data_IF_840612370709
#
_entry.id   IF_840612370709
#
_cell.length_a   1.000
_cell.length_b   1.000
_cell.length_c   1.000
_cell.angle_alpha   90.00
_cell.angle_beta   90.00
_cell.angle_gamma   90.00
#
_symmetry.space_group_name_H-M   'P 1'
#
loop_
_entity.id
_entity.type
_entity.pdbx_description
1 polymer ?
#
# COMPACT_ATOMS: atom_id res chain seq x y z
N UNK A 1 38.55 -51.39 10.93
CA UNK A 1 37.80 -51.35 9.76
C UNK A 1 37.59 -49.66 9.25
N UNK A 2 38.49 -49.12 8.23
CA UNK A 2 38.04 -47.75 7.90
C UNK A 2 37.55 -47.87 6.76
N UNK A 3 37.04 -46.90 6.19
CA UNK A 3 36.58 -46.60 4.54
C UNK A 3 35.76 -45.05 4.84
N UNK A 4 37.01 -44.12 4.23
CA UNK A 4 36.79 -42.73 3.84
C UNK A 4 35.84 -42.91 2.16
N UNK A 5 34.76 -42.38 2.82
CA UNK A 5 33.85 -42.03 1.73
C UNK A 5 34.28 -40.92 0.79
N UNK A 6 33.73 -41.24 -0.59
CA UNK A 6 34.58 -40.31 -2.04
C UNK A 6 33.94 -38.97 -2.01
N UNK A 7 35.06 -38.06 -1.74
CA UNK A 7 34.27 -36.71 -2.55
C UNK A 7 34.87 -36.32 -3.97
N UNK A 8 34.44 -36.58 -5.37
CA UNK A 8 34.31 -36.11 -6.40
C UNK A 8 34.08 -35.07 -6.70
N UNK A 9 35.62 -34.22 -7.10
CA UNK A 9 35.59 -32.78 -7.21
C UNK A 9 34.86 -32.69 -9.04
N UNK A 10 33.58 -31.83 -8.89
CA UNK A 10 32.87 -31.36 -10.22
C UNK A 10 33.32 -30.22 -10.25
N UNK A 11 33.79 -29.75 -11.86
CA UNK A 11 34.76 -28.97 -12.41
C UNK A 11 33.67 -28.69 -13.68
N UNK A 12 32.51 -27.77 -13.47
CA UNK A 12 31.98 -26.96 -14.78
C UNK A 12 32.33 -26.26 -15.17
N UNK A 13 32.88 -26.33 -16.24
CA UNK A 13 33.20 -25.38 -17.43
C UNK A 13 32.05 -24.50 -18.28
N UNK A 14 32.39 -23.34 -17.54
CA UNK A 14 30.84 -22.59 -18.54
C UNK A 14 31.89 -21.70 -19.27
N UNK A 15 31.42 -21.90 -21.24
CA UNK A 15 31.62 -21.21 -22.05
C UNK A 15 30.95 -19.83 -21.93
N UNK A 16 31.29 -18.77 -22.10
CA UNK A 16 30.67 -17.58 -22.42
C UNK A 16 31.10 -17.38 -24.13
N UNK A 17 29.76 -17.49 -25.16
CA UNK A 17 29.51 -17.08 -25.97
C UNK A 17 29.59 -15.35 -26.15
N UNK A 18 29.99 -14.94 -26.04
CA UNK A 18 30.03 -13.67 -27.04
C UNK A 18 28.98 -13.26 -28.52
N UNK A 19 27.93 -12.03 -28.40
CA UNK A 19 27.32 -12.20 -29.68
C UNK A 19 27.83 -10.58 -30.16
N UNK A 20 28.75 -10.60 -31.25
CA UNK A 20 29.42 -9.14 -31.70
C UNK A 20 29.04 -9.39 -33.10
N UNK A 21 28.62 -8.63 -33.65
CA UNK A 21 28.85 -8.52 -35.37
C UNK A 21 27.34 -7.85 -36.06
N UNK A 22 27.15 -6.32 -36.59
CA UNK A 22 27.50 -5.78 -37.38
C UNK A 22 26.35 -5.52 -38.69
N UNK A 23 25.92 -4.33 -38.61
CA UNK A 23 25.29 -3.47 -39.63
C UNK A 23 24.97 -4.15 -40.88
N UNK A 24 23.90 -3.67 -41.39
CA UNK A 24 24.12 -2.95 -42.70
C UNK A 24 22.65 -1.67 -42.63
N UNK A 25 23.27 -0.75 -43.75
CA UNK A 25 22.72 0.63 -43.80
C UNK A 25 22.22 -0.02 -45.12
N UNK A 26 20.86 1.04 -44.93
CA UNK A 26 20.60 1.47 -46.75
C UNK A 26 19.86 2.99 -46.93
N UNK A 27 20.72 3.55 -47.39
CA UNK A 27 19.81 4.89 -47.66
C UNK A 27 19.05 4.57 -48.36
N UNK A 28 17.61 5.71 -48.71
CA UNK A 28 17.66 7.08 -48.68
C UNK A 28 16.27 7.15 -49.23
N UNK A 29 15.12 8.25 -48.84
CA UNK A 29 15.34 9.82 -49.19
C UNK A 29 14.01 10.18 -48.58
N UNK A 30 14.39 11.31 -47.78
CA UNK A 30 13.38 12.46 -47.95
C UNK A 30 12.08 12.54 -48.74
N UNK A 31 11.07 13.66 -47.74
CA UNK A 31 9.90 13.31 -47.48
C UNK A 31 9.66 15.04 -46.73
N UNK A 32 10.35 16.07 -46.63
CA UNK A 32 9.71 17.10 -46.02
C UNK A 32 8.15 17.40 -46.16
N UNK A 33 7.59 18.01 -44.73
CA UNK A 33 6.55 19.13 -44.51
C UNK A 33 6.73 19.61 -43.45
N UNK A 34 7.30 20.22 -42.80
CA UNK A 34 7.14 21.59 -41.78
C UNK A 34 5.77 22.12 -41.87
N UNK A 35 5.22 22.11 -40.62
CA UNK A 35 4.80 23.58 -40.87
C UNK A 35 4.46 23.94 -38.71
N UNK A 36 4.58 24.99 -38.61
CA UNK A 36 5.07 26.06 -37.20
C UNK A 36 4.16 27.40 -37.90
N UNK A 37 3.36 27.73 -36.82
CA UNK A 37 2.37 29.37 -37.13
C UNK A 37 1.72 29.30 -35.88
N UNK A 38 2.86 29.95 -34.57
CA UNK A 38 2.95 31.89 -34.57
C UNK A 38 1.44 32.34 -34.06
N UNK A 39 1.90 32.54 -32.76
CA UNK A 39 1.49 33.93 -31.75
C UNK A 39 0.59 34.81 -32.25
N UNK A 40 -0.26 35.29 -31.20
CA UNK A 40 -1.04 36.38 -31.17
C UNK A 40 -0.88 37.36 -30.00
N UNK A 41 -0.68 38.01 -29.67
CA UNK A 41 -0.88 39.04 -28.41
C UNK A 41 -1.75 39.93 -28.54
N UNK A 42 -2.85 40.55 -27.88
CA UNK A 42 -2.87 41.34 -27.53
C UNK A 42 -4.46 42.04 -26.36
N UNK A 43 -3.82 42.85 -25.79
CA UNK A 43 -4.70 43.36 -24.42
C UNK A 43 -5.55 44.01 -24.92
N UNK A 44 -6.85 44.33 -24.01
CA UNK A 44 -7.71 45.28 -23.38
C UNK A 44 -7.84 44.96 -21.70
N UNK A 45 -7.06 46.50 -21.53
CA UNK A 45 -7.51 47.10 -20.46
C UNK A 45 -8.98 47.74 -20.17
N UNK A 46 -10.11 47.32 -18.82
CA UNK A 46 -10.64 48.22 -18.21
C UNK A 46 -11.02 47.88 -16.45
N UNK A 47 -10.55 48.33 -15.68
CA UNK A 47 -10.95 48.75 -14.18
C UNK A 47 -12.44 47.76 -13.47
N UNK A 48 -12.24 47.55 -12.52
CA UNK A 48 -12.37 48.51 -11.52
C UNK A 48 -12.13 47.51 -10.13
N UNK A 49 -11.72 47.98 -8.67
CA UNK A 49 -11.22 48.56 -7.87
C UNK A 49 -12.17 47.07 -6.86
N UNK A 50 -10.79 46.77 -6.06
CA UNK A 50 -11.23 46.03 -4.40
C UNK A 50 -12.26 45.40 -4.26
N UNK A 51 -12.23 44.10 -3.47
CA UNK A 51 -12.66 43.49 -1.98
C UNK A 51 -11.61 42.87 -1.77
N UNK A 52 -11.10 42.66 -0.40
CA UNK A 52 -10.29 41.82 0.25
C UNK A 52 -11.05 40.61 0.37
N UNK A 53 -10.51 39.53 0.03
CA UNK A 53 -10.39 38.24 0.98
C UNK A 53 -9.39 37.53 0.99
N UNK A 54 -8.79 36.95 2.39
CA UNK A 54 -7.89 36.87 2.51
C UNK A 54 -8.62 35.49 2.40
N UNK A 55 -7.53 34.44 1.42
CA UNK A 55 -7.39 33.03 1.05
C UNK A 55 -6.67 32.34 2.01
N UNK A 56 -7.59 31.81 3.15
CA UNK A 56 -7.48 30.51 4.45
C UNK A 56 -7.01 29.46 3.61
N UNK A 57 -5.47 29.15 3.58
CA UNK A 57 -5.58 27.66 2.85
C UNK A 57 -6.30 26.78 4.12
N UNK A 58 -7.48 26.47 3.56
CA UNK A 58 -8.29 24.97 4.18
C UNK A 58 -7.40 23.92 3.56
N UNK A 59 -6.58 23.46 4.46
CA UNK A 59 -6.08 22.28 4.05
C UNK A 59 -7.49 21.54 4.71
N UNK A 60 -7.90 20.75 3.69
CA UNK A 60 -9.28 20.06 3.82
C UNK A 60 -8.93 18.66 4.16
N UNK A 61 -8.85 18.14 4.72
CA UNK A 61 -9.24 16.62 4.99
C UNK A 61 -9.35 15.59 3.74
N UNK A 62 -8.17 15.20 3.30
CA UNK A 62 -8.20 14.49 2.15
C UNK A 62 -8.24 12.80 2.66
N UNK A 63 -8.97 12.41 3.94
CA UNK A 63 -8.30 11.43 4.94
C UNK A 63 -10.06 10.18 4.81
N UNK A 64 -10.98 11.22 4.10
CA UNK A 64 -12.36 10.20 4.30
C UNK A 64 -12.59 9.33 3.24
N UNK A 65 -12.02 9.92 2.08
CA UNK A 65 -12.50 9.96 0.90
C UNK A 65 -10.78 8.35 -0.44
N UNK A 66 -10.01 8.46 0.94
CA UNK A 66 -9.22 7.35 0.16
C UNK A 66 -9.72 5.90 0.12
N UNK A 67 -10.60 5.65 1.25
CA UNK A 67 -10.78 4.13 0.91
C UNK A 67 -11.97 3.41 0.26
N UNK A 68 -12.75 4.55 -1.07
CA UNK A 68 -13.63 3.71 -1.76
C UNK A 68 -13.16 4.24 -3.48
N UNK A 69 -12.34 4.55 -3.39
CA UNK A 69 -11.77 4.40 -4.99
C UNK A 69 -10.43 3.33 -4.89
N UNK A 70 -10.99 2.68 -5.92
CA UNK A 70 -9.79 1.77 -6.19
C UNK A 70 -8.46 2.31 -6.60
N UNK A 71 -6.94 1.39 -5.96
CA UNK A 71 -5.45 1.64 -6.43
C UNK A 71 -6.00 2.03 -8.08
N UNK A 72 -5.63 3.33 -8.28
CA UNK A 72 -5.19 4.67 -9.70
C UNK A 72 -3.65 3.39 -10.16
N UNK A 73 -3.14 2.71 -10.74
CA UNK A 73 -2.31 1.82 -11.30
C UNK A 73 -1.44 2.34 -12.17
N UNK A 74 -2.65 3.56 -13.15
CA UNK A 74 -1.69 3.78 -14.51
C UNK A 74 -1.26 5.73 -13.89
N UNK A 75 -1.67 5.93 -12.24
CA UNK A 75 -1.45 7.60 -11.53
C UNK A 75 -0.11 7.06 -10.74
N UNK A 76 0.11 5.66 -10.26
CA UNK A 76 1.09 4.99 -9.71
C UNK A 76 2.13 5.13 -10.29
N UNK A 77 2.25 4.38 -11.51
CA UNK A 77 3.19 4.33 -12.69
C UNK A 77 3.66 5.76 -12.91
N UNK A 78 2.91 6.77 -13.16
CA UNK A 78 3.20 7.93 -13.63
C UNK A 78 3.61 8.91 -12.13
N UNK A 79 4.29 8.28 -10.48
CA UNK A 79 4.80 9.14 -9.82
C UNK A 79 3.40 9.84 -8.72
N UNK A 80 2.40 9.67 -9.30
CA UNK A 80 1.09 9.96 -7.95
C UNK A 80 0.49 8.85 -7.45
N UNK A 81 0.97 8.78 -5.74
CA UNK A 81 0.44 8.02 -5.35
C UNK A 81 -0.16 7.65 -4.34
N UNK A 82 -1.08 9.16 -4.35
CA UNK A 82 -2.68 9.44 -3.66
C UNK A 82 -3.06 8.40 -3.42
N UNK A 83 -3.56 7.35 -4.76
CA UNK A 83 -4.20 6.18 -4.47
C UNK A 83 -3.73 5.06 -3.12
N UNK A 84 -2.42 5.11 -3.05
CA UNK A 84 -1.54 4.45 -2.56
C UNK A 84 -1.17 4.53 -1.38
N UNK A 85 -1.24 5.50 -1.15
CA UNK A 85 -0.82 6.35 0.52
C UNK A 85 -1.53 5.97 1.63
N UNK A 86 -1.35 5.63 2.68
CA UNK A 86 -2.06 5.19 3.92
C UNK A 86 -1.35 4.14 4.03
N UNK A 87 -1.61 3.02 5.58
CA UNK A 87 -1.39 2.23 5.73
C UNK A 87 -1.54 0.94 5.56
N UNK A 88 -0.73 -0.16 5.57
CA UNK A 88 -1.38 -1.54 4.82
C UNK A 88 -0.64 -2.35 5.76
N UNK A 89 -1.17 -3.48 5.97
CA UNK A 89 -1.14 -4.41 6.56
C UNK A 89 -1.71 -5.79 6.27
N UNK A 90 -0.45 -6.90 6.57
CA UNK A 90 -1.15 -7.92 6.26
C UNK A 90 -1.31 -9.22 7.54
N UNK A 91 -1.75 -10.54 7.23
CA UNK A 91 -2.18 -10.91 8.66
C UNK A 91 -1.40 -11.66 9.63
N UNK A 92 -0.40 -11.32 8.99
CA UNK A 92 1.02 -11.52 10.08
C UNK A 92 1.56 -9.93 10.96
N UNK A 93 0.63 -9.28 10.91
CA UNK A 93 0.75 -8.32 11.38
C UNK A 93 2.10 -7.20 10.85
N UNK A 94 2.47 -7.62 9.62
CA UNK A 94 3.89 -6.74 9.08
C UNK A 94 3.22 -5.51 8.45
N UNK A 95 3.55 -4.51 8.36
CA UNK A 95 2.85 -3.23 8.06
C UNK A 95 3.95 -2.68 7.38
N UNK A 96 3.48 -2.20 5.83
CA UNK A 96 4.08 -1.05 4.90
C UNK A 96 3.13 0.45 4.75
N UNK A 97 3.72 1.53 5.34
CA UNK A 97 3.30 2.78 5.16
C UNK A 97 3.60 3.58 3.77
N UNK A 98 2.73 4.54 3.08
CA UNK A 98 2.77 4.79 1.64
C UNK A 98 2.22 6.13 1.97
N UNK A 99 3.37 6.99 1.94
CA UNK A 99 2.87 8.64 1.76
C UNK A 99 3.06 9.05 -0.06
N UNK A 100 2.53 10.52 0.19
CA UNK A 100 2.87 10.91 -1.34
C UNK A 100 3.98 10.67 -2.39
N UNK A 101 5.26 10.53 -1.33
CA UNK A 101 6.07 10.05 -2.19
C UNK A 101 6.83 8.69 -2.30
N UNK A 102 5.91 7.74 -1.54
CA UNK A 102 5.94 6.53 -1.73
C UNK A 102 5.61 5.67 -0.41
N UNK A 103 7.12 4.44 -0.03
CA UNK A 103 6.97 3.68 1.12
C UNK A 103 7.96 4.78 2.04
N UNK A 104 7.15 4.78 3.44
CA UNK A 104 8.11 5.47 4.63
C UNK A 104 8.26 4.34 5.29
N UNK A 105 9.95 3.91 5.01
CA UNK A 105 10.77 2.94 6.15
C UNK A 105 12.37 3.65 6.34
N UNK A 106 12.28 3.22 7.55
CA UNK A 106 14.13 3.26 7.71
C UNK A 106 14.84 2.47 7.52
N UNK A 107 14.64 1.53 7.09
CA UNK A 107 15.23 -0.36 7.09
C UNK A 107 14.71 -0.78 5.37
N UNK A 108 14.26 -0.20 4.82
CA UNK A 108 13.76 -0.21 3.46
C UNK A 108 13.43 0.87 2.44
N UNK A 109 13.52 0.77 1.10
CA UNK A 109 13.00 1.59 -0.38
C UNK A 109 12.46 0.49 -1.01
N UNK A 110 11.37 1.40 -1.57
CA UNK A 110 11.23 0.86 -2.72
C UNK A 110 12.05 1.75 -3.95
N UNK A 111 12.43 0.45 -5.26
CA UNK A 111 13.08 1.46 -6.06
C UNK A 111 12.14 2.48 -7.18
N UNK A 112 10.90 2.49 -6.98
CA UNK A 112 10.54 3.82 -7.67
C UNK A 112 9.85 3.33 -9.11
N UNK A 113 10.55 2.16 -9.40
CA UNK A 113 11.03 1.40 -11.14
C UNK A 113 9.54 0.57 -10.98
N UNK A 114 8.64 0.51 -11.79
CA UNK A 114 7.80 -0.47 -12.46
C UNK A 114 7.73 -0.85 -13.61
N UNK A 115 7.06 -2.53 -13.47
CA UNK A 115 7.04 -3.65 -14.58
C UNK A 115 5.57 -3.66 -14.46
N UNK A 116 4.63 -3.08 -15.71
CA UNK A 116 3.26 -3.89 -15.92
C UNK A 116 3.95 -5.48 -16.74
N UNK A 117 2.81 -6.14 -15.69
CA UNK A 117 2.40 -7.33 -15.97
C UNK A 117 1.38 -8.16 -15.89
N UNK A 118 0.47 -8.72 -16.94
CA UNK A 118 -1.15 -9.11 -17.07
C UNK A 118 -2.10 -8.05 -15.92
N UNK A 119 -1.97 -6.67 -16.63
CA UNK A 119 -2.87 -5.79 -16.24
C UNK A 119 -2.48 -5.37 -15.06
N UNK A 120 -1.27 -5.75 -14.11
CA UNK A 120 -0.82 -5.22 -12.61
C UNK A 120 0.39 -4.69 -12.51
N UNK A 121 0.63 -3.62 -11.69
CA UNK A 121 1.86 -3.35 -11.67
C UNK A 121 2.66 -3.53 -10.36
N UNK A 122 4.09 -3.81 -10.71
CA UNK A 122 5.36 -4.84 -9.56
C UNK A 122 6.12 -3.70 -9.53
N UNK A 123 6.62 -3.24 -8.68
CA UNK A 123 8.01 -2.55 -8.23
C UNK A 123 8.66 -3.61 -7.30
N UNK A 124 9.91 -3.09 -7.10
CA UNK A 124 11.16 -4.03 -5.87
C UNK A 124 11.19 -3.01 -4.49
N UNK A 125 10.82 -3.55 -2.98
CA UNK A 125 11.40 -2.80 -2.07
C UNK A 125 12.64 -4.17 -1.43
N UNK A 126 13.18 -3.12 -1.17
CA UNK A 126 14.80 -3.76 -1.21
C UNK A 126 15.18 -3.09 0.48
N UNK A 127 16.19 -3.96 1.38
CA UNK A 127 16.48 -3.26 2.30
C UNK A 127 17.23 -2.12 2.01
N UNK A 128 17.59 -1.39 3.06
CA UNK A 128 18.48 -0.16 3.02
C UNK A 128 19.95 -0.19 3.35
N UNK A 129 20.37 -1.63 4.13
CA UNK A 129 21.62 -2.61 4.27
C UNK A 129 21.25 -3.95 4.40
N UNK A 130 22.64 -4.37 3.82
CA UNK A 130 22.60 -6.11 3.44
C UNK A 130 22.32 -6.65 2.52
N UNK A 131 21.57 -7.68 2.32
CA UNK A 131 21.01 -8.34 0.89
C UNK A 131 19.57 -8.75 1.69
N UNK A 132 18.71 -8.11 0.29
CA UNK A 132 17.65 -8.86 0.69
C UNK A 132 16.27 -7.75 0.10
N UNK A 133 15.39 -8.29 -0.46
CA UNK A 133 14.63 -7.56 -1.16
C UNK A 133 13.00 -8.59 -1.64
N UNK A 134 12.23 -8.18 -1.98
CA UNK A 134 10.94 -8.98 -2.87
C UNK A 134 10.26 -7.94 -3.74
N UNK A 135 9.77 -8.56 -4.85
CA UNK A 135 8.62 -7.55 -5.57
C UNK A 135 7.28 -7.32 -5.00
N UNK A 136 7.01 -6.18 -5.10
CA UNK A 136 5.87 -5.81 -4.62
C UNK A 136 4.72 -5.15 -5.52
N UNK A 137 3.52 -6.16 -5.99
CA UNK A 137 2.43 -6.48 -6.73
C UNK A 137 1.57 -5.82 -6.39
N UNK A 138 0.89 -4.41 -6.87
CA UNK A 138 -0.20 -4.05 -6.48
C UNK A 138 -1.75 -4.17 -7.00
N UNK A 139 -2.79 -4.85 -6.53
CA UNK A 139 -4.09 -5.44 -6.82
C UNK A 139 -4.98 -4.33 -6.64
N UNK A 140 -5.37 -3.86 -7.57
CA UNK A 140 -6.94 -3.33 -7.62
C UNK A 140 -7.78 -3.82 -7.17
N UNK A 141 -9.05 -3.38 -6.14
CA UNK A 141 -9.77 -4.04 -6.59
C UNK A 141 -10.80 -4.01 -7.46
N UNK A 142 -11.61 -5.31 -7.14
CA UNK A 142 -12.28 -6.36 -8.52
C UNK A 142 -11.87 -7.02 -9.85
N UNK A 143 -9.56 -6.37 -9.44
CA UNK A 143 -8.71 -7.63 -10.14
C UNK A 143 -8.51 -8.75 -9.79
N UNK A 144 -8.72 -9.69 -10.58
CA UNK A 144 -8.16 -10.94 -9.84
C UNK A 144 -6.41 -10.77 -9.73
N UNK A 145 -5.97 -11.31 -9.08
CA UNK A 145 -4.43 -12.02 -9.23
C UNK A 145 -4.39 -13.08 -10.18
N UNK A 146 -3.35 -12.94 -11.22
CA UNK A 146 -3.52 -13.93 -12.32
C UNK A 146 -3.07 -15.43 -11.59
N UNK A 147 -3.82 -16.27 -12.34
CA UNK A 147 -3.28 -17.88 -11.44
C UNK A 147 -1.90 -18.16 -11.73
N UNK A 148 -1.18 -17.69 -12.38
CA UNK A 148 0.64 -18.26 -12.65
C UNK A 148 0.97 -18.49 -11.30
N UNK A 149 0.78 -17.29 -10.38
CA UNK A 149 1.34 -17.14 -8.67
C UNK A 149 0.63 -18.09 -7.88
N UNK A 150 -0.77 -18.88 -8.33
CA UNK A 150 -1.19 -19.93 -7.45
C UNK A 150 -1.02 -21.50 -7.80
N UNK A 151 -0.86 -22.24 -7.42
CA UNK A 151 -1.17 -23.81 -7.80
C UNK A 151 -1.95 -24.08 -7.79
N UNK A 152 -3.08 -23.55 -7.20
CA UNK A 152 -4.36 -24.04 -7.54
C UNK A 152 -5.34 -23.31 -8.28
N UNK A 153 -4.37 -22.79 -9.42
CA UNK A 153 -5.19 -21.29 -10.19
C UNK A 153 -5.91 -20.03 -9.89
N UNK A 154 -6.60 -20.19 -8.37
CA UNK A 154 -7.43 -19.47 -8.16
C UNK A 154 -6.66 -18.35 -7.30
N UNK A 155 -7.52 -17.16 -7.13
CA UNK A 155 -6.63 -16.49 -6.11
C UNK A 155 -7.74 -16.23 -4.97
N UNK A 156 -6.91 -16.68 -4.04
CA UNK A 156 -7.95 -16.79 -2.44
C UNK A 156 -7.94 -16.05 -1.80
N UNK A 157 -7.46 -14.22 -2.31
CA UNK A 157 -7.28 -13.00 -1.37
C UNK A 157 -8.90 -12.35 -1.54
N UNK A 158 -9.23 -11.12 -0.35
CA UNK A 158 -10.83 -10.69 -1.08
C UNK A 158 -10.63 -10.13 -1.89
N UNK A 159 -11.01 -9.58 -3.28
CA UNK A 159 -10.75 -9.30 -4.34
C UNK A 159 -11.45 -7.93 -4.23
N UNK A 160 -12.36 -7.70 -3.46
CA UNK A 160 -13.30 -6.64 -3.03
C UNK A 160 -12.87 -5.00 -2.52
N UNK A 161 -11.33 -5.89 -2.23
CA UNK A 161 -10.67 -4.82 -1.20
C UNK A 161 -9.08 -4.60 -2.25
N UNK A 162 -8.60 -3.53 -2.78
CA UNK A 162 -7.24 -3.49 -3.09
C UNK A 162 -6.26 -4.23 -2.33
N UNK A 163 -5.43 -4.87 -2.84
CA UNK A 163 -3.72 -5.65 -1.97
C UNK A 163 -2.74 -5.40 -2.83
N UNK A 164 -1.80 -5.50 -1.61
CA UNK A 164 -0.44 -5.63 -2.41
C UNK A 164 -0.07 -7.01 -1.55
N UNK A 165 0.93 -7.51 -2.45
CA UNK A 165 1.84 -8.77 -1.77
C UNK A 165 3.02 -8.92 -2.61
N UNK A 166 3.64 -9.28 -1.16
CA UNK A 166 5.16 -9.72 -1.15
C UNK A 166 5.76 -10.62 -2.59
N UNK A 167 6.21 -10.94 -3.32
CA UNK A 167 6.86 -12.08 -4.29
C UNK A 167 8.24 -11.91 -4.24
N UNK A 168 8.94 -13.07 -3.89
CA UNK A 168 9.97 -13.10 -4.27
C UNK A 168 10.59 -14.22 -5.24
N UNK A 169 9.29 -15.18 -5.52
CA UNK A 169 9.43 -15.83 -7.36
C UNK A 169 7.84 -15.76 -7.37
N UNK A 170 7.84 -15.53 -8.74
CA UNK A 170 6.28 -15.97 -9.28
C UNK A 170 5.65 -17.30 -9.27
N UNK A 171 6.06 -18.20 -8.71
CA UNK A 171 5.51 -19.88 -8.38
C UNK A 171 5.40 -20.24 -6.88
N UNK A 172 5.43 -19.13 -6.23
CA UNK A 172 5.42 -19.99 -4.59
C UNK A 172 4.62 -19.31 -3.98
N UNK A 173 3.44 -20.12 -4.00
CA UNK A 173 2.47 -20.19 -3.12
C UNK A 173 2.78 -20.00 -1.20
N UNK A 174 4.07 -20.81 -0.79
CA UNK A 174 3.89 -20.75 0.76
C UNK A 174 4.02 -19.69 1.73
N UNK A 175 3.60 -18.82 1.06
CA UNK A 175 3.77 -17.45 1.86
C UNK A 175 2.99 -16.70 1.17
N UNK A 176 1.67 -16.61 0.44
CA UNK A 176 1.03 -15.58 0.18
C UNK A 176 -0.41 -15.45 1.41
N UNK A 177 0.33 -13.71 1.60
CA UNK A 177 0.12 -13.27 2.56
C UNK A 177 -0.19 -11.87 2.10
N UNK A 178 -1.53 -11.54 1.69
CA UNK A 178 -1.45 -10.35 1.05
C UNK A 178 -1.93 -9.18 1.90
N UNK A 179 -1.62 -7.63 1.76
CA UNK A 179 -1.65 -6.72 2.81
C UNK A 179 -2.91 -5.82 2.50
N UNK A 180 -3.68 -5.72 3.24
CA UNK A 180 -5.16 -4.87 2.83
C UNK A 180 -4.65 -3.42 3.71
N UNK A 181 -5.28 -2.27 3.28
CA UNK A 181 -5.59 -1.30 3.36
C UNK A 181 -5.77 -1.05 4.75
N UNK A 182 -5.35 -0.22 6.00
CA UNK A 182 -5.54 -0.20 7.26
C UNK A 182 -6.34 1.00 7.05
N UNK A 183 -7.53 1.50 7.58
CA UNK A 183 -8.11 2.44 7.80
C UNK A 183 -7.53 3.18 8.62
N UNK A 184 -7.71 4.39 8.19
CA UNK A 184 -6.66 5.82 9.26
C UNK A 184 -8.01 5.40 10.26
N UNK A 185 -7.47 5.63 11.83
CA UNK A 185 -8.50 6.25 12.34
C UNK A 185 -8.84 7.37 12.39
N UNK A 186 -9.70 8.38 12.16
CA UNK A 186 -10.29 9.48 11.61
C UNK A 186 -10.15 9.83 13.01
N UNK A 187 -9.95 11.45 12.75
CA UNK A 187 -10.50 12.35 14.55
C UNK A 187 -12.02 12.89 14.26
N UNK A 188 -12.46 11.46 15.41
CA UNK A 188 -13.72 10.87 15.24
C UNK A 188 -14.24 12.24 16.40
N UNK A 189 -15.13 13.58 15.90
CA UNK A 189 -15.30 14.20 17.32
C UNK A 189 -16.62 13.81 17.80
N UNK A 190 -17.12 11.96 17.79
CA UNK A 190 -17.55 11.35 18.56
C UNK A 190 -16.61 10.19 19.31
N UNK A 191 -15.44 10.77 19.60
CA UNK A 191 -14.51 10.11 20.20
C UNK A 191 -14.18 10.69 22.05
N UNK A 192 -14.69 12.09 21.76
CA UNK A 192 -14.79 12.98 23.18
C UNK A 192 -16.67 12.14 23.73
N UNK A 193 -17.14 11.36 23.48
CA UNK A 193 -18.36 11.10 24.54
C UNK A 193 -17.41 10.71 25.81
N UNK A 194 -18.03 11.07 26.65
CA UNK A 194 -18.08 10.75 28.10
C UNK A 194 -19.10 9.35 28.23
N UNK A 195 -18.60 8.40 28.42
CA UNK A 195 -19.21 7.41 28.69
C UNK A 195 -19.27 6.91 30.07
N UNK A 196 -18.73 7.08 30.76
CA UNK A 196 -18.07 6.79 32.04
C UNK A 196 -16.95 5.44 31.60
N UNK A 197 -16.79 4.87 30.67
CA UNK A 197 -15.10 3.78 30.47
C UNK A 197 -14.30 4.43 30.21
N UNK A 198 -13.66 4.03 30.85
CA UNK A 198 -11.77 4.57 30.46
C UNK A 198 -10.47 2.78 30.52
N UNK A 199 -10.52 2.62 28.79
CA UNK A 199 -10.23 1.60 28.86
C UNK A 199 -8.20 2.04 28.98
N UNK A 200 -7.68 1.03 29.39
CA UNK A 200 -6.61 0.93 29.42
C UNK A 200 -5.88 0.10 27.66
N UNK A 201 -4.92 0.44 26.89
CA UNK A 201 -4.31 -0.04 25.75
C UNK A 201 -3.73 -1.83 25.88
N UNK A 202 -4.42 -2.41 24.84
CA UNK A 202 -3.42 -4.02 25.15
C UNK A 202 -4.78 -5.04 25.26
N UNK A 203 -4.21 -6.00 26.16
CA UNK A 203 -5.17 -6.71 26.78
C UNK A 203 -6.59 -6.20 27.56
N UNK A 204 -6.43 -5.10 27.38
CA UNK A 204 -8.23 -4.76 28.04
C UNK A 204 -8.77 -4.42 27.09
N UNK A 205 -8.10 -3.39 25.76
CA UNK A 205 -8.71 -3.45 24.42
C UNK A 205 -9.75 -4.62 23.86
N UNK A 206 -8.90 -5.84 23.80
CA UNK A 206 -8.79 -7.40 23.51
C UNK A 206 -10.37 -7.77 24.63
N UNK A 207 -9.85 -7.84 25.64
CA UNK A 207 -11.43 -8.52 26.46
C UNK A 207 -12.02 -7.78 26.22
N UNK A 208 -12.18 -6.34 26.13
CA UNK A 208 -13.44 -5.61 25.94
C UNK A 208 -14.20 -6.12 25.02
N UNK A 209 -13.51 -5.24 23.57
CA UNK A 209 -13.79 -6.24 22.23
C UNK A 209 -14.70 -7.94 22.26
N UNK A 210 -13.62 -8.83 22.36
CA UNK A 210 -14.77 -10.03 23.20
C UNK A 210 -15.83 -9.92 23.85
N UNK A 211 -16.12 -9.45 24.67
CA UNK A 211 -16.88 -9.21 25.07
C UNK A 211 -18.24 -8.37 25.05
N UNK A 212 -18.28 -7.48 24.33
CA UNK A 212 -19.09 -6.52 23.37
C UNK A 212 -19.51 -6.59 22.49
N UNK A 213 -18.64 -7.73 21.56
CA UNK A 213 -19.22 -7.55 19.83
C UNK A 213 -18.06 -9.42 19.44
N UNK A 214 -18.20 -10.11 20.64
CA UNK A 214 -17.54 -11.31 20.42
C UNK A 214 -16.55 -11.91 20.47
N UNK A 215 -15.62 -12.94 20.29
CA UNK A 215 -14.26 -13.58 20.54
C UNK A 215 -14.69 -13.64 18.76
N UNK A 216 -13.09 -12.68 18.37
CA UNK A 216 -12.44 -13.13 17.06
C UNK A 216 -11.06 -13.45 16.93
N UNK A 217 -11.02 -13.83 18.02
CA UNK A 217 -9.26 -13.86 18.31
C UNK A 217 -8.19 -12.63 18.25
N UNK A 218 -9.12 -11.70 18.65
CA UNK A 218 -8.49 -10.52 18.44
C UNK A 218 -7.12 -9.93 18.72
N UNK A 219 -6.08 -9.47 18.19
CA UNK A 219 -4.89 -9.13 18.07
C UNK A 219 -5.24 -7.24 18.28
N UNK A 220 -4.07 -6.90 18.51
CA UNK A 220 -3.63 -5.42 18.69
C UNK A 220 -2.64 -5.13 17.17
N UNK A 221 -3.24 -4.18 16.40
CA UNK A 221 -2.39 -4.12 15.16
C UNK A 221 -1.71 -2.81 15.67
N UNK A 222 -2.04 -1.71 16.25
CA UNK A 222 -1.76 -0.20 16.65
C UNK A 222 -2.68 0.46 17.68
N UNK A 223 -1.58 1.47 17.90
CA UNK A 223 -3.05 2.18 18.75
C UNK A 223 -1.77 3.10 19.42
N UNK A 224 -2.70 4.54 19.81
CA UNK A 224 -1.94 5.92 20.10
C UNK A 224 -2.17 6.14 21.26
N UNK A 225 -1.75 5.78 22.49
CA UNK A 225 -2.08 5.56 23.92
C UNK A 225 -0.83 6.53 24.43
N UNK A 226 0.13 6.79 24.03
CA UNK A 226 1.36 7.68 23.84
C UNK A 226 1.16 8.93 22.99
N UNK A 227 0.37 9.35 22.45
CA UNK A 227 0.26 10.14 21.68
C UNK A 227 -1.04 11.36 21.99
N UNK A 228 -1.32 12.63 22.09
CA UNK A 228 -1.67 13.60 23.06
C UNK A 228 -2.66 14.36 22.58
N UNK A 229 -2.38 14.31 21.17
CA UNK A 229 -3.40 15.15 20.13
C UNK A 229 -4.64 14.20 19.63
N UNK A 230 -5.01 13.39 20.31
CA UNK A 230 -6.42 12.78 19.73
C UNK A 230 -6.74 11.24 20.80
N UNK A 231 -7.89 10.94 20.94
CA UNK A 231 -8.68 10.55 21.69
C UNK A 231 -7.53 9.12 21.68
N UNK A 232 -7.38 8.60 22.98
CA UNK A 232 -6.68 7.08 22.76
C UNK A 232 -7.08 5.84 22.39
N UNK A 233 -6.86 5.23 21.58
CA UNK A 233 -7.46 3.88 20.57
C UNK A 233 -6.54 2.89 20.56
N UNK A 234 -6.90 1.74 20.38
CA UNK A 234 -6.46 0.05 19.95
C UNK A 234 -7.10 -0.19 18.94
N UNK A 235 -6.27 0.19 17.48
CA UNK A 235 -6.78 -0.99 16.30
C UNK A 235 -6.37 -2.65 16.54
N UNK A 236 -7.79 -3.20 16.40
CA UNK A 236 -7.59 -4.66 16.51
C UNK A 236 -7.86 -5.09 15.35
N UNK A 237 -7.48 -6.28 14.98
CA UNK A 237 -7.72 -7.32 13.66
C UNK A 237 -8.38 -8.94 14.34
N UNK A 238 -9.51 -8.85 13.88
CA UNK A 238 -9.80 -10.59 13.60
C UNK A 238 -9.60 -11.48 12.88
N UNK A 239 -9.34 -13.32 13.62
CA UNK A 239 -8.79 -13.90 12.67
C UNK A 239 -9.50 -13.61 11.30
N UNK A 240 -10.49 -13.90 11.14
CA UNK A 240 -11.39 -13.65 9.78
C UNK A 240 -11.11 -12.34 8.72
N UNK A 241 -10.06 -11.63 9.44
CA UNK A 241 -9.43 -9.92 8.75
C UNK A 241 -10.30 -8.97 9.06
N UNK A 242 -11.01 -8.92 9.80
CA UNK A 242 -12.18 -8.02 10.74
C UNK A 242 -11.55 -6.59 11.01
N UNK A 243 -11.46 -5.32 10.82
CA UNK A 243 -10.63 -4.47 11.84
C UNK A 243 -11.74 -3.67 12.42
N UNK A 244 -10.87 -3.03 13.39
CA UNK A 244 -12.39 -1.67 15.04
C UNK A 244 -11.14 -1.40 15.62
N UNK A 245 -11.69 -0.19 15.48
CA UNK A 245 -10.87 0.82 16.36
C UNK A 245 -11.74 0.33 17.72
N UNK A 246 -11.27 0.34 19.19
CA UNK A 246 -11.74 0.25 20.04
C UNK A 246 -10.77 2.02 20.64
N UNK A 247 -12.05 2.79 21.17
CA UNK A 247 -11.19 3.97 21.66
C UNK A 247 -11.16 3.74 23.47
N UNK A 248 -10.52 4.47 24.03
CA UNK A 248 -10.11 4.77 25.73
C UNK A 248 -11.41 5.05 25.54
N UNK A 249 -12.42 5.53 25.45
CA UNK A 249 -13.98 5.41 25.99
C UNK A 249 -14.68 4.51 25.87
N UNK A 250 -14.53 3.61 25.42
CA UNK A 250 -15.06 2.41 25.21
C UNK A 250 -16.18 2.63 23.49
N UNK A 251 -16.72 2.93 23.24
CA UNK A 251 -16.95 3.13 21.35
C UNK A 251 -16.34 2.57 21.06
N UNK A 252 -16.83 1.07 20.06
CA UNK A 252 -16.53 0.10 18.91
C UNK A 252 -16.88 0.96 17.72
N UNK A 253 -15.49 1.30 16.80
CA UNK A 253 -15.84 1.46 15.01
C UNK A 253 -15.41 -0.05 14.82
N UNK A 254 -15.79 -0.17 13.26
CA UNK A 254 -15.56 -1.76 11.95
C UNK A 254 -15.13 -0.51 11.45
N UNK A 255 -15.06 -0.80 10.11
CA UNK A 255 -14.37 -0.75 8.92
C UNK A 255 -15.41 0.34 8.34
N UNK A 256 -14.40 0.98 7.72
CA UNK A 256 -15.85 2.70 6.88
C UNK A 256 -16.62 2.93 7.88
N UNK A 257 -16.03 3.77 9.41
CA UNK A 257 -16.71 4.35 10.22
C UNK A 257 -18.08 3.67 10.54
N UNK A 258 -18.23 2.63 10.77
CA UNK A 258 -19.33 2.13 11.14
C UNK A 258 -19.46 1.94 12.53
N UNK A 259 -20.72 2.38 13.45
CA UNK A 259 -20.97 2.17 14.86
C UNK A 259 -21.26 0.99 15.20
N UNK A 260 -20.16 0.15 15.76
CA UNK A 260 -20.45 -1.44 16.24
C UNK A 260 -21.18 -1.16 17.79
N UNK A 261 -20.07 -0.30 18.48
CA UNK A 261 -20.74 -0.43 20.04
C UNK A 261 -20.69 1.06 20.55
N UNK A 262 -21.43 1.37 21.55
CA UNK A 262 -21.36 2.41 22.46
C UNK A 262 -21.76 2.26 23.63
N UNK A 263 -20.97 2.61 24.70
CA UNK A 263 -21.27 2.25 26.33
C UNK A 263 -22.52 2.38 26.91
#
# INVERSE_FOLDING_TARGET
MNKPFVKTLSLSLLASLFLTACSMTSKQESGSSSSTSQTSSQTTTSSTEATSTTSSLTSSSSSETQMDTALDLDAIAAGDFSSLAGTWMNSQGNVLVFDQTGLVSEDSFWSGEFVWSNGLLTTSVQASSGVGGYALVLVPKGMAIPSEFFADGSDPSDQTKDRLFGAQNVLSTENFDPFYRVPTALPHSQSNLETGVTLESGQVSIDYATEKIGDKAWIVLEGNYTRTESVPYNLLQGSDGSLIWVYQNGVIYGDNNQLLYTP
#
